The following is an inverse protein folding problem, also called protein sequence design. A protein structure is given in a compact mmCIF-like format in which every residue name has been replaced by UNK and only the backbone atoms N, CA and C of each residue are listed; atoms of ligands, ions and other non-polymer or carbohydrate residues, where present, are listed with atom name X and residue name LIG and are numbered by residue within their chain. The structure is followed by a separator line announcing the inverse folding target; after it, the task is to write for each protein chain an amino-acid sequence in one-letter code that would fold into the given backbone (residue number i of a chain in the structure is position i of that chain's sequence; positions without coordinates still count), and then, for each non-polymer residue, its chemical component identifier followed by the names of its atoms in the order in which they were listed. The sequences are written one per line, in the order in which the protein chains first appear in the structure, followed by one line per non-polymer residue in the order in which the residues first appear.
data_IF_004443134999
#
_entry.id   IF_004443134999
#
_cell.length_a   1.000
_cell.length_b   1.000
_cell.length_c   1.000
_cell.angle_alpha   90.00
_cell.angle_beta   90.00
_cell.angle_gamma   90.00
#
_symmetry.space_group_name_H-M   'P 1'
#
loop_
_entity.id
_entity.type
_entity.pdbx_description
1 polymer ?
#
# COMPACT_ATOMS: atom_id res chain seq x y z
N UNK A 1 17.05 68.07 -8.14
CA UNK A 1 16.31 66.93 -8.44
C UNK A 1 16.77 65.95 -9.13
N UNK A 2 16.71 64.11 -8.28
CA UNK A 2 17.66 62.97 -8.67
C UNK A 2 16.10 62.33 -9.44
N UNK A 3 16.54 61.72 -10.92
CA UNK A 3 15.61 60.97 -11.73
C UNK A 3 15.08 59.84 -10.87
N UNK A 4 13.88 59.77 -10.93
CA UNK A 4 13.50 58.38 -9.79
C UNK A 4 13.58 57.39 -11.41
N UNK A 5 14.90 56.19 -10.99
CA UNK A 5 15.18 55.26 -11.88
C UNK A 5 13.52 54.33 -11.74
N UNK A 6 13.16 53.97 -12.45
CA UNK A 6 11.97 52.95 -12.32
C UNK A 6 12.33 52.06 -12.35
N UNK A 7 12.09 50.96 -11.69
CA UNK A 7 12.46 49.58 -11.63
C UNK A 7 11.68 49.22 -12.48
N UNK A 8 11.63 49.05 -14.01
CA UNK A 8 11.12 47.81 -15.27
C UNK A 8 11.39 46.65 -14.67
N UNK A 9 10.91 45.69 -13.28
CA UNK A 9 10.82 44.76 -13.21
C UNK A 9 10.30 43.98 -14.88
N UNK A 10 11.29 43.38 -15.67
CA UNK A 10 11.18 43.03 -16.63
C UNK A 10 10.89 41.39 -15.83
N UNK A 11 9.59 41.42 -15.20
CA UNK A 11 9.43 39.54 -15.12
C UNK A 11 9.14 38.85 -16.85
N UNK A 12 10.05 38.43 -16.99
CA UNK A 12 10.70 37.09 -17.89
C UNK A 12 10.20 36.19 -17.59
N UNK A 13 8.69 35.96 -17.85
CA UNK A 13 8.48 34.53 -17.08
C UNK A 13 8.95 33.31 -18.32
N UNK A 14 9.79 32.28 -17.51
CA UNK A 14 10.58 31.16 -18.84
C UNK A 14 9.57 30.81 -19.82
N UNK A 15 8.49 30.51 -19.83
CA UNK A 15 7.34 30.04 -20.50
C UNK A 15 6.30 30.86 -20.09
N UNK A 16 5.24 30.58 -21.35
CA UNK A 16 3.91 31.20 -21.16
C UNK A 16 2.62 30.42 -20.53
N UNK A 17 2.08 30.63 -19.13
CA UNK A 17 1.56 29.86 -18.79
C UNK A 17 0.09 29.93 -18.89
N UNK A 18 -0.51 30.62 -20.17
CA UNK A 18 -1.75 30.89 -20.43
C UNK A 18 -2.19 29.10 -20.94
N UNK A 19 -3.29 29.11 -20.33
CA UNK A 19 -3.95 27.13 -20.42
C UNK A 19 -4.15 27.27 -21.48
N UNK A 20 -4.37 26.24 -22.30
CA UNK A 20 -4.39 26.14 -23.63
C UNK A 20 -5.35 24.33 -23.41
N UNK A 21 -6.82 24.64 -23.45
CA UNK A 21 -7.63 23.69 -23.57
C UNK A 21 -8.48 23.37 -21.46
N UNK A 22 -8.66 22.19 -21.25
CA UNK A 22 -9.51 21.95 -20.12
C UNK A 22 -8.26 21.42 -19.09
N UNK A 23 -8.62 22.15 -17.67
CA UNK A 23 -7.55 21.13 -16.39
C UNK A 23 -8.30 20.44 -16.43
N UNK A 24 -7.50 19.46 -15.50
CA UNK A 24 -7.67 17.59 -15.09
C UNK A 24 -7.19 17.85 -13.94
N UNK A 25 -7.44 16.98 -13.08
CA UNK A 25 -7.05 16.43 -11.57
C UNK A 25 -6.51 15.51 -11.91
N UNK A 26 -5.24 15.39 -11.40
CA UNK A 26 -4.38 14.32 -11.44
C UNK A 26 -4.51 13.29 -9.77
N UNK A 27 -4.92 12.10 -9.94
CA UNK A 27 -4.82 11.60 -8.66
C UNK A 27 -4.58 10.47 -8.95
N UNK A 28 -4.06 8.96 -7.73
CA UNK A 28 -3.54 7.92 -7.86
C UNK A 28 -4.38 7.07 -8.67
N UNK A 29 -6.05 6.93 -8.28
CA UNK A 29 -7.27 6.54 -8.90
C UNK A 29 -8.05 7.58 -9.35
N UNK A 30 -8.57 7.60 -10.26
CA UNK A 30 -8.93 8.39 -11.34
C UNK A 30 -10.56 8.04 -10.91
N UNK A 31 -11.03 7.14 -10.88
CA UNK A 31 -12.64 6.61 -10.74
C UNK A 31 -13.34 5.57 -9.77
N UNK A 32 -14.14 5.10 -9.11
CA UNK A 32 -14.09 4.72 -8.30
C UNK A 32 -14.58 3.17 -8.53
N UNK A 33 -14.55 2.99 -10.03
CA UNK A 33 -14.66 1.50 -10.93
C UNK A 33 -12.95 1.03 -10.93
N UNK A 34 -12.42 1.81 -10.69
CA UNK A 34 -11.11 1.37 -10.82
C UNK A 34 -10.42 1.60 -9.10
N UNK A 35 -11.07 1.49 -8.17
CA UNK A 35 -10.80 0.89 -6.75
C UNK A 35 -9.35 -0.07 -6.98
N UNK A 36 -8.56 0.39 -5.95
CA UNK A 36 -7.42 -0.59 -5.93
C UNK A 36 -8.20 -2.40 -5.63
N UNK A 37 -7.19 -3.15 -6.45
CA UNK A 37 -7.27 -4.46 -5.87
C UNK A 37 -6.28 -4.95 -4.64
N UNK A 38 -6.68 -5.96 -3.77
CA UNK A 38 -6.03 -6.46 -3.04
C UNK A 38 -5.74 -8.16 -3.37
N UNK A 39 -4.55 -8.57 -3.69
CA UNK A 39 -4.29 -10.04 -4.09
C UNK A 39 -3.36 -10.84 -3.15
N UNK A 40 -3.85 -11.32 -1.75
CA UNK A 40 -2.96 -12.38 -0.62
C UNK A 40 -3.05 -13.56 -0.89
N UNK A 41 -1.55 -13.77 -1.16
CA UNK A 41 -1.55 -15.50 -1.46
C UNK A 41 -1.95 -16.04 0.14
N UNK A 42 -3.06 -16.93 0.04
CA UNK A 42 -3.17 -17.68 0.88
C UNK A 42 -2.68 -18.49 2.09
N UNK A 43 -1.29 -18.99 1.43
CA UNK A 43 -0.33 -19.52 1.83
C UNK A 43 0.34 -18.93 2.76
N UNK A 44 0.92 -17.33 2.20
CA UNK A 44 1.48 -15.87 3.35
C UNK A 44 0.85 -15.81 4.36
N UNK A 45 -0.58 -15.71 4.52
CA UNK A 45 -1.21 -15.26 5.29
C UNK A 45 -1.68 -16.61 6.44
N UNK A 46 -1.32 -17.65 6.17
CA UNK A 46 -1.45 -18.71 6.82
C UNK A 46 -0.24 -19.07 7.57
N UNK A 47 1.01 -18.63 6.96
CA UNK A 47 1.79 -18.42 7.38
C UNK A 47 2.16 -17.20 8.61
N UNK A 48 1.90 -15.95 8.42
CA UNK A 48 1.54 -15.29 9.22
C UNK A 48 0.76 -15.77 10.57
N UNK A 49 -0.53 -15.68 10.11
CA UNK A 49 -1.38 -16.56 11.42
C UNK A 49 -0.13 -17.10 12.34
N UNK A 50 0.42 -18.81 11.42
CA UNK A 50 1.30 -19.92 12.27
C UNK A 50 2.27 -18.99 13.00
N UNK A 51 3.22 -17.91 12.58
CA UNK A 51 3.81 -17.50 13.26
C UNK A 51 2.97 -16.32 14.26
N UNK A 52 2.54 -15.33 14.30
CA UNK A 52 2.09 -14.59 15.01
C UNK A 52 1.49 -15.16 16.38
N UNK A 53 0.62 -16.51 16.29
CA UNK A 53 0.39 -17.36 17.44
C UNK A 53 1.54 -17.43 18.12
N UNK A 54 3.02 -17.33 18.18
CA UNK A 54 3.94 -17.49 18.97
C UNK A 54 4.54 -16.25 19.25
N UNK A 55 4.22 -15.90 20.41
CA UNK A 55 4.50 -14.92 21.12
C UNK A 55 6.02 -14.29 20.85
N UNK A 56 6.94 -14.67 20.31
CA UNK A 56 8.40 -14.11 20.21
C UNK A 56 8.40 -13.33 18.74
N UNK A 57 7.65 -13.56 18.13
CA UNK A 57 7.06 -13.18 16.30
C UNK A 57 5.94 -12.27 16.57
N UNK A 58 5.14 -11.73 17.34
CA UNK A 58 4.05 -11.30 16.63
C UNK A 58 4.61 -9.05 15.70
N UNK A 59 5.36 -8.65 16.55
CA UNK A 59 5.71 -7.64 16.20
C UNK A 59 6.67 -7.52 15.15
N UNK A 60 7.66 -8.47 14.54
CA UNK A 60 8.48 -9.30 13.82
C UNK A 60 8.13 -9.22 12.16
N UNK A 61 7.11 -9.55 11.91
CA UNK A 61 6.19 -10.05 11.09
C UNK A 61 6.06 -9.08 9.78
N UNK A 62 6.42 -8.55 8.45
CA UNK A 62 6.06 -8.38 7.47
C UNK A 62 5.87 -8.67 6.39
N UNK A 63 4.88 -8.30 5.43
CA UNK A 63 4.30 -9.01 4.52
C UNK A 63 5.30 -7.83 3.31
N UNK A 64 5.60 -8.38 2.22
CA UNK A 64 5.79 -8.18 0.58
C UNK A 64 5.36 -8.26 -0.28
N UNK A 65 4.87 -7.24 -0.51
CA UNK A 65 4.13 -6.99 -1.84
C UNK A 65 5.00 -6.49 -3.52
N UNK A 66 4.08 -6.68 -4.29
CA UNK A 66 4.44 -5.69 -5.74
C UNK A 66 3.40 -5.23 -6.77
N UNK A 67 3.53 -3.82 -6.45
CA UNK A 67 2.28 -3.49 -7.32
C UNK A 67 2.21 -2.98 -8.75
N UNK A 68 1.10 -4.09 -9.32
CA UNK A 68 0.88 -4.26 -10.47
C UNK A 68 -0.33 -2.98 -11.09
N UNK A 69 0.02 -2.26 -12.42
CA UNK A 69 -0.90 -1.64 -12.70
C UNK A 69 -1.37 -2.54 -14.43
N UNK A 70 -2.52 -2.34 -14.55
CA UNK A 70 -3.27 -2.96 -15.99
C UNK A 70 -3.34 -1.81 -16.94
N UNK A 71 -2.33 -1.16 -18.36
CA UNK A 71 -2.56 -0.33 -18.50
C UNK A 71 -3.73 -0.01 -19.39
N UNK A 72 -4.56 -0.85 -19.67
CA UNK A 72 -6.00 -1.33 -20.56
C UNK A 72 -6.98 -0.56 -19.40
N UNK A 73 -6.66 -1.44 -18.19
CA UNK A 73 -7.84 -0.71 -17.36
C UNK A 73 -7.28 -0.02 -16.50
N UNK A 74 -6.21 0.28 -16.29
CA UNK A 74 -5.60 1.62 -14.60
C UNK A 74 -5.98 1.23 -13.76
N UNK A 75 -6.28 -0.11 -13.67
CA UNK A 75 -6.47 -0.38 -11.96
C UNK A 75 -4.88 -0.96 -11.59
N UNK A 76 -5.03 -0.42 -10.21
CA UNK A 76 -3.73 -0.81 -9.62
C UNK A 76 -4.33 -1.92 -8.12
N UNK A 77 -3.12 -3.35 -8.81
CA UNK A 77 -3.44 -4.49 -7.91
C UNK A 77 -2.31 -4.37 -7.22
N UNK A 78 -2.31 -4.12 -5.94
CA UNK A 78 -1.44 -4.75 -4.44
C UNK A 78 -1.83 -6.33 -4.83
N UNK A 79 0.03 -6.91 -4.57
CA UNK A 79 -0.09 -8.25 -4.87
C UNK A 79 0.96 -9.25 -3.87
N UNK A 80 0.31 -9.61 -2.87
CA UNK A 80 0.73 -10.02 -1.62
C UNK A 80 1.45 -11.25 -1.82
N UNK A 81 2.72 -11.62 -1.78
CA UNK A 81 3.12 -13.23 -1.50
C UNK A 81 4.07 -13.67 -1.17
N UNK A 82 4.50 -12.96 0.07
CA UNK A 82 5.63 -12.87 0.92
C UNK A 82 5.81 -12.21 2.23
N UNK A 83 6.30 -13.34 3.04
CA UNK A 83 6.48 -12.39 4.63
C UNK A 83 7.85 -12.92 4.84
N UNK A 84 8.06 -11.77 5.74
CA UNK A 84 9.46 -11.76 6.15
C UNK A 84 9.38 -11.26 7.70
N UNK A 85 10.39 -12.05 7.94
CA UNK A 85 10.56 -12.39 9.77
C UNK A 85 11.76 -10.82 9.84
N UNK A 86 11.75 -10.34 10.88
CA UNK A 86 12.65 -9.41 11.33
C UNK A 86 13.64 -10.12 12.49
N UNK A 87 14.73 -9.98 12.42
CA UNK A 87 15.20 -10.59 13.39
C UNK A 87 15.45 -9.57 14.75
N UNK A 88 15.25 -10.63 16.30
CA UNK A 88 15.25 -9.70 17.24
C UNK A 88 16.59 -8.93 17.58
N UNK A 89 17.67 -9.45 17.09
CA UNK A 89 18.77 -9.12 17.95
C UNK A 89 19.80 -7.80 16.85
N UNK A 90 19.36 -8.06 15.37
CA UNK A 90 20.01 -6.90 14.73
C UNK A 90 19.16 -5.98 13.94
N UNK A 91 18.08 -5.76 14.49
CA UNK A 91 17.23 -4.61 13.34
C UNK A 91 16.76 -5.12 11.89
N UNK A 92 17.92 -6.06 11.26
CA UNK A 92 17.82 -6.83 10.07
C UNK A 92 16.97 -7.81 10.11
N UNK A 93 16.10 -7.67 8.55
CA UNK A 93 15.46 -8.91 8.26
C UNK A 93 15.97 -9.88 7.42
N UNK A 94 15.55 -11.36 8.11
CA UNK A 94 16.20 -12.22 8.06
C UNK A 94 16.54 -12.69 6.20
N UNK A 95 17.43 -12.62 5.62
CA UNK A 95 17.81 -12.75 4.39
C UNK A 95 17.47 -12.27 3.60
N UNK A 96 16.60 -11.34 3.59
CA UNK A 96 15.59 -9.89 2.87
C UNK A 96 16.73 -8.52 2.21
N UNK A 97 17.07 -9.00 1.27
CA UNK A 97 17.54 -8.19 0.33
C UNK A 97 16.66 -7.40 -0.53
N UNK A 98 16.25 -5.98 -0.26
CA UNK A 98 14.74 -5.43 -0.86
C UNK A 98 15.39 -5.32 -2.49
N UNK A 99 14.20 -5.83 -3.54
CA UNK A 99 14.61 -5.89 -4.61
C UNK A 99 13.24 -4.33 -4.99
N UNK A 100 13.65 -3.90 -6.28
CA UNK A 100 13.13 -2.55 -7.17
C UNK A 100 11.93 -3.00 -7.14
N UNK A 101 10.98 -2.44 -6.57
CA UNK A 101 9.23 -2.39 -6.43
C UNK A 101 8.50 -3.48 -5.82
N UNK A 102 9.36 -3.25 -4.54
CA UNK A 102 8.42 -4.61 -3.78
C UNK A 102 8.18 -3.28 -2.73
N UNK A 103 7.26 -3.50 -1.98
CA UNK A 103 6.85 -2.51 -0.70
C UNK A 103 6.92 -3.27 0.49
N UNK A 104 6.62 -3.11 1.28
CA UNK A 104 6.71 -3.39 3.11
C UNK A 104 5.27 -3.37 3.70
N UNK A 105 4.46 -4.21 4.29
CA UNK A 105 3.10 -4.31 4.75
C UNK A 105 3.41 -4.34 6.28
N UNK A 106 3.42 -3.43 7.75
CA UNK A 106 3.31 -4.23 8.79
C UNK A 106 2.11 -4.69 9.21
N UNK A 107 2.30 -5.71 9.95
CA UNK A 107 1.06 -6.52 10.10
C UNK A 107 0.80 -6.62 11.72
N UNK A 108 -0.32 -6.30 11.91
CA UNK A 108 -0.91 -5.74 13.38
C UNK A 108 -1.83 -6.64 13.27
N UNK A 109 -2.13 -7.79 14.09
CA UNK A 109 -3.14 -8.68 14.63
C UNK A 109 -3.39 -8.67 16.44
N UNK A 110 -4.56 -7.96 16.31
CA UNK A 110 -5.08 -8.21 18.13
C UNK A 110 -5.63 -9.41 17.89
N UNK A 111 -4.82 -10.24 19.29
CA UNK A 111 -5.23 -11.50 19.98
C UNK A 111 -6.12 -11.06 21.05
N UNK A 112 -7.35 -9.87 20.62
CA UNK A 112 -8.54 -10.55 21.22
C UNK A 112 -9.54 -11.05 21.17
N UNK A 113 -9.11 -12.40 21.63
CA UNK A 113 -9.92 -13.16 21.75
C UNK A 113 -10.08 -13.03 23.19
N UNK A 114 -11.54 -12.71 23.54
CA UNK A 114 -12.62 -13.34 24.23
C UNK A 114 -13.89 -12.68 23.94
N UNK A 115 -14.78 -13.95 22.81
CA UNK A 115 -16.42 -13.64 22.28
C UNK A 115 -15.59 -13.27 20.54
N UNK A 116 -15.87 -14.78 19.75
CA UNK A 116 -16.33 -14.70 18.54
C UNK A 116 -16.91 -16.21 18.31
N UNK A 117 -18.22 -16.67 18.68
CA UNK A 117 -18.94 -17.88 18.62
C UNK A 117 -19.74 -17.22 17.31
N UNK A 118 -19.21 -17.40 16.45
CA UNK A 118 -19.71 -16.85 15.26
C UNK A 118 -19.27 -17.45 14.05
N UNK A 119 -18.45 -18.85 13.91
CA UNK A 119 -18.14 -19.52 12.61
C UNK A 119 -18.84 -20.80 12.56
N UNK A 120 -19.87 -21.36 13.72
CA UNK A 120 -20.23 -22.47 13.28
C UNK A 120 -22.13 -22.55 12.62
N UNK A 121 -21.96 -21.37 12.40
CA UNK A 121 -23.72 -21.11 11.49
C UNK A 121 -23.51 -21.14 10.19
N UNK A 122 -22.52 -21.31 9.29
CA UNK A 122 -22.70 -21.53 7.89
C UNK A 122 -22.96 -22.91 7.62
N UNK A 123 -23.13 -24.11 7.76
CA UNK A 123 -22.82 -25.13 7.61
C UNK A 123 -24.36 -25.82 8.04
N UNK A 124 -25.52 -24.97 8.58
CA UNK A 124 -27.14 -25.61 8.37
C UNK A 124 -28.14 -25.61 7.88
N UNK A 125 -27.58 -24.49 6.55
CA UNK A 125 -29.13 -24.44 5.73
C UNK A 125 -29.23 -24.95 4.12
N UNK A 126 -28.65 -25.95 4.24
CA UNK A 126 -28.70 -27.08 3.26
C UNK A 126 -29.27 -28.55 3.93
N UNK A 127 -30.42 -28.47 4.35
CA UNK A 127 -30.78 -30.17 4.63
C UNK A 127 -32.36 -29.39 5.28
N UNK A 128 -33.41 -29.11 4.64
CA UNK A 128 -34.61 -29.41 4.83
C UNK A 128 -35.56 -29.34 4.18
#
# INVERSE_FOLDING_TARGET
MIPQIASTEICSSFWDSTPIGRSFSLRLCQHEQLSPQLILDDKVFRSAVRLQNNSTYRSQIKFIGTLITDDESQRLTYVIDRLILKNSTTNEFHNHQPLTGEFLIPIQCNNDNQNSTTINNFIQDETR
#
